data_IF_575504020999
#
_entry.id   IF_575504020999
#
_cell.length_a   1.000
_cell.length_b   1.000
_cell.length_c   1.000
_cell.angle_alpha   90.00
_cell.angle_beta   90.00
_cell.angle_gamma   90.00
#
_symmetry.space_group_name_H-M   'P 1'
#
loop_
_entity.id
_entity.type
_entity.pdbx_description
1 polymer ?
#
# COMPACT_ATOMS: atom_id res chain seq x y z
N UNK A 1 1.11 -12.40 -19.39
CA UNK A 1 1.47 -12.66 -20.76
C UNK A 1 0.60 -14.42 -21.14
N UNK A 2 0.95 -14.87 -20.46
CA UNK A 2 0.09 -16.13 -20.50
C UNK A 2 -0.93 -16.53 -20.07
N UNK A 3 -1.74 -16.31 -19.27
CA UNK A 3 -2.95 -15.81 -18.92
C UNK A 3 -3.68 -14.78 -19.65
N UNK A 4 -3.33 -13.75 -20.17
CA UNK A 4 -3.62 -12.97 -20.81
C UNK A 4 -3.76 -13.89 -22.40
N UNK A 5 -2.93 -14.11 -23.01
CA UNK A 5 -2.96 -15.46 -24.43
C UNK A 5 -4.00 -16.33 -24.35
N UNK A 6 -3.88 -16.86 -22.88
CA UNK A 6 -5.31 -17.80 -22.74
C UNK A 6 -6.44 -17.96 -22.25
N UNK A 7 -6.81 -16.62 -22.09
CA UNK A 7 -7.39 -15.90 -21.55
C UNK A 7 -8.15 -16.22 -20.53
N UNK A 8 -7.51 -16.70 -19.28
CA UNK A 8 -7.84 -17.22 -18.27
C UNK A 8 -7.13 -16.30 -16.94
N UNK A 9 -7.84 -16.51 -16.12
CA UNK A 9 -7.53 -15.93 -14.70
C UNK A 9 -6.32 -16.99 -14.04
N UNK A 10 -6.24 -17.48 -14.08
CA UNK A 10 -4.83 -18.51 -13.42
C UNK A 10 -4.06 -19.48 -14.13
N UNK A 11 -3.06 -19.73 -14.06
CA UNK A 11 -2.18 -20.76 -14.54
C UNK A 11 -2.18 -22.27 -13.54
N UNK A 12 -2.13 -23.55 -14.16
CA UNK A 12 -1.94 -24.34 -13.34
C UNK A 12 -0.22 -24.44 -12.93
N UNK A 13 -0.10 -24.71 -11.41
CA UNK A 13 1.39 -25.25 -10.83
C UNK A 13 1.34 -26.76 -11.12
N UNK A 14 1.97 -27.30 -11.50
CA UNK A 14 1.74 -29.25 -11.01
C UNK A 14 3.39 -29.17 -10.70
N UNK A 15 2.89 -29.96 -9.56
CA UNK A 15 4.10 -30.40 -8.76
C UNK A 15 4.29 -31.69 -8.86
N UNK A 16 3.33 -32.38 -9.62
CA UNK A 16 3.73 -33.81 -9.77
C UNK A 16 5.12 -34.27 -10.02
N UNK A 17 5.94 -33.34 -10.83
CA UNK A 17 7.26 -33.80 -11.58
C UNK A 17 7.98 -33.85 -10.25
N UNK A 18 7.66 -33.11 -8.87
CA UNK A 18 8.58 -33.04 -7.70
C UNK A 18 8.31 -34.80 -6.77
N UNK A 19 9.38 -35.07 -6.78
CA UNK A 19 9.13 -36.89 -5.67
C UNK A 19 8.07 -36.48 -4.50
N UNK A 20 7.23 -37.40 -4.30
CA UNK A 20 6.01 -37.55 -3.85
C UNK A 20 6.13 -37.41 -2.41
N UNK A 21 7.07 -38.01 -1.67
CA UNK A 21 7.61 -38.49 -0.07
C UNK A 21 8.24 -37.13 0.05
N UNK A 22 8.75 -35.80 -0.69
CA UNK A 22 9.65 -34.75 -0.41
C UNK A 22 8.34 -33.81 -0.19
N UNK A 23 7.74 -33.54 -1.35
CA UNK A 23 6.82 -32.61 -1.50
C UNK A 23 5.86 -32.33 -0.22
N UNK A 24 5.56 -33.07 0.13
CA UNK A 24 4.47 -32.65 1.07
C UNK A 24 5.08 -32.64 2.44
N UNK A 25 6.25 -33.43 3.08
CA UNK A 25 6.62 -33.32 4.28
C UNK A 25 6.94 -32.02 3.91
N UNK A 26 7.66 -31.12 3.08
CA UNK A 26 8.01 -30.04 2.57
C UNK A 26 7.44 -28.81 2.75
N UNK A 27 6.03 -28.89 2.51
CA UNK A 27 5.20 -27.80 2.45
C UNK A 27 4.14 -28.54 3.21
N UNK A 28 3.99 -28.85 4.15
CA UNK A 28 2.65 -29.47 4.69
C UNK A 28 1.55 -28.43 4.98
N UNK A 29 1.83 -27.08 5.19
CA UNK A 29 0.83 -25.99 5.10
C UNK A 29 0.30 -26.16 3.96
N UNK A 30 0.86 -25.68 2.88
CA UNK A 30 0.59 -25.78 1.25
C UNK A 30 -0.74 -26.89 0.83
N UNK A 31 -0.49 -28.38 0.77
CA UNK A 31 -1.16 -29.29 0.88
C UNK A 31 -2.17 -29.52 2.07
N UNK A 32 -2.21 -28.94 3.37
CA UNK A 32 -3.57 -28.71 3.90
C UNK A 32 -4.50 -27.91 2.99
N UNK A 33 -3.80 -26.66 3.05
CA UNK A 33 -4.58 -25.40 2.74
C UNK A 33 -5.17 -25.45 1.86
N UNK A 34 -4.78 -26.73 0.36
CA UNK A 34 -5.17 -26.83 -0.91
C UNK A 34 -6.47 -28.12 -1.25
N UNK A 35 -6.22 -29.29 0.07
CA UNK A 35 -7.51 -30.00 0.58
C UNK A 35 -8.40 -29.56 1.36
N UNK A 36 -8.35 -28.36 1.95
CA UNK A 36 -9.47 -27.55 3.11
C UNK A 36 -10.31 -26.43 1.29
N UNK A 37 -9.71 -26.65 0.74
CA UNK A 37 -10.32 -25.66 -0.95
C UNK A 37 -10.81 -26.82 -1.73
N UNK A 38 -10.56 -27.97 -1.59
CA UNK A 38 -10.94 -29.56 -1.92
C UNK A 38 -10.01 -29.32 -3.57
N UNK A 39 -9.00 -29.26 -3.40
CA UNK A 39 -7.71 -29.21 -4.23
C UNK A 39 -6.92 -30.41 -3.61
N UNK A 40 -6.40 -31.39 -4.67
CA UNK A 40 -5.44 -32.34 -4.49
C UNK A 40 -4.32 -32.18 -5.30
N UNK A 41 -3.26 -31.94 -5.06
CA UNK A 41 -1.95 -31.19 -5.49
C UNK A 41 -1.61 -32.34 -6.35
N UNK A 42 -1.04 -33.12 -5.84
CA UNK A 42 -0.52 -34.93 -6.29
C UNK A 42 -1.87 -35.10 -7.66
N UNK A 43 -2.38 -35.01 -7.21
CA UNK A 43 -3.29 -35.79 -8.63
C UNK A 43 -3.79 -34.50 -10.00
N UNK A 44 -3.70 -32.98 -9.63
CA UNK A 44 -4.49 -32.19 -10.30
C UNK A 44 -3.45 -30.74 -10.42
N UNK A 45 -3.39 -29.89 -11.09
CA UNK A 45 -1.93 -28.64 -10.73
C UNK A 45 -2.96 -27.74 -10.18
N UNK A 46 -2.20 -26.78 -9.39
CA UNK A 46 -2.95 -25.78 -8.35
C UNK A 46 -3.39 -24.81 -8.81
N UNK A 47 -4.05 -23.93 -9.10
CA UNK A 47 -4.57 -22.67 -9.60
C UNK A 47 -3.91 -21.70 -8.90
N UNK A 48 -2.55 -21.06 -9.64
CA UNK A 48 -2.05 -19.99 -9.18
C UNK A 48 -1.82 -18.70 -10.15
N UNK A 49 -2.31 -17.50 -9.65
CA UNK A 49 -2.14 -16.33 -10.02
C UNK A 49 -1.23 -15.30 -9.73
N UNK A 50 -0.83 -14.32 -9.80
CA UNK A 50 0.34 -13.27 -9.28
C UNK A 50 -0.50 -12.32 -8.84
N UNK A 51 0.20 -12.30 -7.96
CA UNK A 51 -0.39 -11.60 -6.59
C UNK A 51 0.63 -10.24 -5.79
N UNK A 52 0.15 -8.95 -5.30
CA UNK A 52 0.90 -7.91 -5.12
C UNK A 52 1.37 -8.42 -3.85
N UNK A 53 2.44 -8.38 -3.54
CA UNK A 53 2.92 -9.68 -2.21
C UNK A 53 3.73 -8.10 -1.27
N UNK A 54 4.45 -7.42 -1.75
CA UNK A 54 5.48 -6.28 -0.65
C UNK A 54 5.71 -5.26 -1.55
N UNK A 55 5.23 -3.58 -0.74
CA UNK A 55 5.23 -2.90 -1.14
C UNK A 55 6.87 -2.11 -0.96
N UNK A 56 7.75 -1.97 -2.28
CA UNK A 56 8.74 -1.42 -2.31
C UNK A 56 8.49 0.64 -2.38
N UNK A 57 8.40 1.37 -1.31
CA UNK A 57 8.40 2.36 -1.23
C UNK A 57 7.92 2.71 -0.04
N UNK A 58 7.08 3.95 0.19
CA UNK A 58 6.64 4.47 1.34
C UNK A 58 7.12 5.89 1.92
N UNK A 59 6.69 6.10 3.44
CA UNK A 59 7.13 7.04 3.79
C UNK A 59 8.65 7.09 3.85
N UNK A 60 9.21 8.13 3.62
CA UNK A 60 10.73 8.23 3.07
C UNK A 60 11.35 8.36 4.62
N UNK A 61 12.29 7.90 5.02
CA UNK A 61 12.72 7.84 6.46
C UNK A 61 14.55 8.01 5.97
N UNK A 62 15.46 8.60 7.30
CA UNK A 62 16.38 8.03 7.09
C UNK A 62 17.10 6.61 7.65
N UNK A 63 18.32 7.04 7.97
CA UNK A 63 19.31 5.54 8.90
C UNK A 63 18.77 5.56 10.61
N UNK A 64 18.32 6.48 10.92
CA UNK A 64 17.35 6.72 11.95
C UNK A 64 16.02 6.25 12.01
N UNK A 65 15.53 5.91 11.35
CA UNK A 65 13.68 5.80 11.02
C UNK A 65 12.85 7.23 10.93
N UNK A 66 13.80 8.11 10.94
CA UNK A 66 13.21 9.76 11.21
C UNK A 66 12.58 10.26 9.78
N UNK A 67 11.50 10.80 9.88
CA UNK A 67 10.90 11.08 8.90
C UNK A 67 11.11 12.49 8.38
N UNK A 68 10.83 13.52 7.59
CA UNK A 68 10.81 14.93 7.11
C UNK A 68 9.61 15.65 8.63
N UNK A 69 9.03 14.78 9.27
CA UNK A 69 7.87 15.45 10.27
C UNK A 69 8.64 15.34 11.79
N UNK A 70 9.00 16.50 12.42
CA UNK A 70 9.49 16.81 13.68
C UNK A 70 8.83 15.50 14.81
N UNK A 71 9.23 14.48 15.04
CA UNK A 71 8.56 13.81 16.40
C UNK A 71 7.89 12.31 15.24
N UNK A 72 8.10 12.00 13.78
CA UNK A 72 7.23 11.18 13.03
C UNK A 72 8.77 10.38 12.57
N UNK A 73 8.26 8.95 13.61
CA UNK A 73 9.31 7.68 12.14
C UNK A 73 8.45 6.79 12.38
N UNK A 74 9.37 6.22 10.95
CA UNK A 74 8.62 4.76 9.97
C UNK A 74 9.17 3.86 10.15
N UNK A 75 8.94 2.39 10.13
CA UNK A 75 9.75 1.32 10.11
C UNK A 75 8.58 0.27 9.54
N UNK A 76 10.00 -0.42 8.83
CA UNK A 76 9.29 -2.05 8.04
C UNK A 76 8.65 -1.83 7.12
N UNK A 77 7.23 -2.19 6.60
CA UNK A 77 7.02 -1.95 5.25
C UNK A 77 6.77 -0.56 4.56
N UNK A 78 6.03 0.26 5.55
CA UNK A 78 5.18 1.56 5.78
C UNK A 78 6.33 2.56 5.07
N UNK A 79 7.84 2.18 5.64
CA UNK A 79 8.77 2.94 5.28
C UNK A 79 9.38 2.87 3.72
N UNK A 80 10.18 3.55 3.47
CA UNK A 80 10.83 3.84 2.48
C UNK A 80 12.72 4.22 2.63
N UNK A 81 12.99 3.17 2.89
CA UNK A 81 14.62 3.38 3.56
C UNK A 81 15.52 3.59 2.51
N UNK A 82 14.96 2.74 1.38
CA UNK A 82 15.57 2.61 -0.26
C UNK A 82 15.90 1.57 -0.07
N UNK A 83 16.24 0.66 0.48
CA UNK A 83 16.79 -0.79 0.77
C UNK A 83 16.72 -1.50 -0.08
N UNK A 84 15.30 -1.67 -0.59
CA UNK A 84 14.78 -2.63 -1.52
C UNK A 84 14.96 -2.05 -3.03
N UNK A 85 15.58 -1.09 -2.91
CA UNK A 85 15.32 -0.33 -4.59
C UNK A 85 14.06 -0.63 -5.69
N UNK A 86 14.67 -1.30 -6.77
CA UNK A 86 12.62 -1.63 -7.34
C UNK A 86 12.47 -2.78 -7.21
N UNK A 87 12.85 -3.62 -6.42
CA UNK A 87 12.09 -5.13 -6.24
C UNK A 87 12.80 -5.34 -5.08
N UNK A 88 12.30 -5.77 -3.79
CA UNK A 88 12.72 -6.84 -2.96
C UNK A 88 13.98 -7.94 -2.86
N UNK A 89 14.35 -8.12 -2.35
CA UNK A 89 15.21 -9.46 -2.22
C UNK A 89 14.25 -10.22 -1.01
N UNK A 90 14.44 -11.55 -1.78
CA UNK A 90 13.63 -12.24 -0.51
C UNK A 90 13.70 -12.15 0.81
N UNK A 91 13.35 -12.26 2.15
CA UNK A 91 13.44 -12.15 3.55
C UNK A 91 14.07 -11.07 4.26
N UNK A 92 14.06 -10.38 2.72
CA UNK A 92 14.72 -8.65 3.04
C UNK A 92 13.83 -7.89 4.39
N UNK A 93 12.59 -7.78 4.36
CA UNK A 93 11.81 -7.36 5.04
C UNK A 93 11.88 -7.69 6.40
N UNK A 94 11.72 -8.94 6.89
CA UNK A 94 11.68 -9.08 7.94
C UNK A 94 12.98 -8.63 9.01
N UNK A 95 14.47 -8.75 7.89
CA UNK A 95 15.70 -8.30 8.39
C UNK A 95 15.54 -6.47 9.04
N UNK A 96 15.13 -5.91 7.72
CA UNK A 96 14.96 -4.38 7.91
C UNK A 96 14.25 -4.18 8.90
N UNK A 97 12.95 -4.88 9.67
CA UNK A 97 12.39 -4.42 10.44
C UNK A 97 12.46 -4.44 11.71
N UNK A 98 13.84 -5.97 12.06
CA UNK A 98 14.49 -5.81 13.45
C UNK A 98 15.43 -4.82 13.62
N UNK A 99 16.33 -4.49 12.15
CA UNK A 99 17.33 -3.57 12.57
C UNK A 99 16.98 -2.35 12.98
N UNK A 100 15.53 -1.38 12.05
CA UNK A 100 15.16 -0.45 12.28
C UNK A 100 14.15 -0.37 13.87
N UNK A 101 13.67 -1.68 14.01
CA UNK A 101 13.18 -1.67 15.24
C UNK A 101 14.26 -1.70 17.00
N UNK A 102 15.72 -2.61 16.41
CA UNK A 102 16.28 -2.23 17.11
C UNK A 102 16.82 -0.85 17.21
N UNK A 103 16.97 0.29 16.16
CA UNK A 103 17.48 1.57 16.21
C UNK A 103 16.75 2.74 17.04
N UNK A 104 14.91 1.94 17.03
CA UNK A 104 14.26 2.93 17.84
C UNK A 104 14.66 2.62 19.61
N UNK A 105 15.46 1.97 19.94
CA UNK A 105 15.85 1.91 21.02
C UNK A 105 16.72 3.03 21.33
N UNK A 106 17.44 4.06 20.65
CA UNK A 106 18.54 4.42 20.88
C UNK A 106 17.54 6.34 20.33
N UNK A 107 16.61 6.11 20.67
CA UNK A 107 15.59 7.79 20.68
C UNK A 107 15.18 7.87 21.73
N UNK A 108 16.05 8.91 22.23
CA UNK A 108 15.99 9.98 23.48
C UNK A 108 14.62 10.68 23.45
N UNK A 109 13.65 10.41 24.15
CA UNK A 109 12.30 11.14 24.21
C UNK A 109 12.20 12.06 25.32
N UNK A 110 13.56 13.63 24.45
CA UNK A 110 13.50 14.48 25.06
C UNK A 110 12.57 15.62 23.98
N UNK A 111 11.71 15.79 25.74
CA UNK A 111 10.48 16.96 25.56
C UNK A 111 9.65 16.40 24.60
N UNK A 112 8.38 15.47 25.49
CA UNK A 112 7.53 15.67 24.30
C UNK A 112 6.48 16.37 25.55
N UNK A 113 6.13 17.86 25.09
CA UNK A 113 5.29 18.70 25.67
C UNK A 113 3.68 17.87 25.32
N UNK A 114 3.66 17.51 26.77
CA UNK A 114 2.48 17.11 27.33
C UNK A 114 1.27 18.03 27.52
N UNK A 115 0.65 18.66 26.10
CA UNK A 115 0.11 19.63 25.99
C UNK A 115 -0.87 19.20 27.00
N UNK A 116 -1.79 20.03 27.95
CA UNK A 116 -3.06 19.58 28.24
C UNK A 116 -4.46 19.20 27.45
N UNK A 117 -4.72 17.79 27.28
CA UNK A 117 -5.63 17.36 26.95
C UNK A 117 -6.69 17.72 27.69
N UNK A 118 -7.37 19.33 27.16
CA UNK A 118 -8.47 19.45 28.34
C UNK A 118 -9.46 19.42 26.52
N UNK A 119 -10.50 18.30 26.87
CA UNK A 119 -11.41 17.99 25.82
C UNK A 119 -12.67 18.85 26.19
N UNK A 120 -12.84 19.42 25.50
CA UNK A 120 -14.45 20.09 25.10
C UNK A 120 -15.35 18.79 24.83
N UNK A 121 -15.45 18.49 25.51
CA UNK A 121 -16.97 17.65 24.99
C UNK A 121 -18.24 18.42 24.24
N UNK A 122 -17.88 18.10 23.01
CA UNK A 122 -18.78 18.54 21.55
C UNK A 122 -20.11 17.43 21.69
N UNK A 123 -20.94 18.39 21.92
CA UNK A 123 -22.62 17.22 21.67
C UNK A 123 -22.69 16.99 20.20
N UNK A 124 -22.68 16.41 19.69
CA UNK A 124 -22.97 16.06 18.55
C UNK A 124 -24.65 15.36 17.79
N UNK A 125 -25.33 15.93 16.91
CA UNK A 125 -26.47 15.05 16.91
C UNK A 125 -26.42 13.72 16.49
N UNK A 126 -26.62 12.90 17.26
CA UNK A 126 -26.22 11.38 16.41
C UNK A 126 -26.57 10.79 15.31
N UNK A 127 -27.62 11.53 14.50
CA UNK A 127 -27.86 11.69 13.38
C UNK A 127 -26.71 12.08 12.27
N UNK A 128 -26.19 13.25 12.78
CA UNK A 128 -25.06 13.64 11.36
C UNK A 128 -23.68 13.14 11.65
N UNK A 129 -23.74 11.75 12.42
CA UNK A 129 -22.44 10.80 12.55
C UNK A 129 -22.42 9.63 11.63
N UNK A 130 -23.58 9.42 11.19
CA UNK A 130 -24.16 8.44 10.19
C UNK A 130 -23.54 8.76 8.89
N UNK A 131 -22.96 7.75 7.95
CA UNK A 131 -22.55 7.45 6.50
C UNK A 131 -24.08 8.05 5.96
N UNK A 132 -23.89 8.89 5.27
CA UNK A 132 -25.01 9.51 4.41
C UNK A 132 -25.97 8.60 3.79
N UNK A 133 -25.36 7.39 3.33
CA UNK A 133 -25.75 6.29 2.48
C UNK A 133 -26.37 5.30 3.28
N UNK A 134 -27.80 4.87 2.76
CA UNK A 134 -28.51 4.26 3.31
C UNK A 134 -28.08 2.34 3.26
N UNK A 135 -27.13 2.46 2.87
CA UNK A 135 -26.43 0.88 2.89
C UNK A 135 -24.95 0.93 3.60
N UNK A 136 -24.59 2.18 4.28
CA UNK A 136 -22.93 2.27 4.82
C UNK A 136 -22.06 1.28 4.52
N UNK A 137 -21.69 0.27 5.63
CA UNK A 137 -20.47 -0.63 5.31
C UNK A 137 -20.90 -1.30 4.19
N UNK A 138 -21.95 -1.84 3.76
CA UNK A 138 -21.88 -2.44 2.73
C UNK A 138 -21.59 -2.40 1.24
N UNK A 139 -21.89 -0.70 1.12
CA UNK A 139 -21.65 -0.02 0.04
C UNK A 139 -20.14 0.31 0.27
N UNK A 140 -19.26 0.74 1.35
CA UNK A 140 -18.41 1.10 1.61
C UNK A 140 -17.28 -0.74 1.50
N UNK A 141 -17.93 -1.71 2.02
CA UNK A 141 -16.69 -2.84 1.16
C UNK A 141 -17.04 -2.99 -0.12
N UNK A 142 -18.24 -2.53 -0.68
CA UNK A 142 -17.94 -2.65 -2.26
C UNK A 142 -17.04 -1.86 -3.10
N UNK A 143 -16.94 -0.36 -2.33
CA UNK A 143 -16.19 0.64 -3.06
C UNK A 143 -14.75 0.07 -2.88
N UNK A 144 -14.32 -0.31 -1.77
CA UNK A 144 -12.95 -1.05 -1.42
C UNK A 144 -12.76 -2.31 -2.47
N UNK A 145 -13.57 -2.39 -2.85
CA UNK A 145 -13.23 -4.12 -3.69
C UNK A 145 -13.26 -3.50 -5.19
N UNK A 146 -14.15 -2.30 -5.41
CA UNK A 146 -13.57 -1.57 -6.96
C UNK A 146 -12.55 -0.90 -7.03
N UNK A 147 -11.69 -0.43 -6.12
CA UNK A 147 -10.52 0.00 -6.11
C UNK A 147 -9.83 -1.16 -6.48
N UNK A 148 -9.73 -2.21 -5.76
CA UNK A 148 -8.89 -3.32 -5.18
C UNK A 148 -8.72 -3.58 -7.11
N UNK A 149 -10.03 -3.98 -7.37
CA UNK A 149 -10.21 -4.34 -9.10
C UNK A 149 -9.64 -3.17 -9.79
N UNK A 150 -9.89 -2.19 -9.74
CA UNK A 150 -9.59 -1.17 -10.50
C UNK A 150 -7.60 -1.44 -10.86
N UNK A 151 -7.34 -1.17 -9.44
CA UNK A 151 -6.13 -0.67 -9.35
C UNK A 151 -4.97 -2.33 -9.84
N UNK A 152 -6.06 -3.39 -9.51
CA UNK A 152 -5.06 -4.26 -10.23
C UNK A 152 -5.26 -4.62 -12.03
N UNK A 153 -6.41 -4.32 -12.16
CA UNK A 153 -6.19 -4.28 -13.91
C UNK A 153 -5.56 -3.11 -14.12
N UNK A 154 -5.63 -1.89 -13.54
CA UNK A 154 -4.47 -0.98 -14.34
C UNK A 154 -3.41 -0.28 -13.88
N UNK A 155 -3.05 -1.12 -13.17
CA UNK A 155 -1.48 -0.73 -12.31
C UNK A 155 -0.98 -2.08 -11.56
N UNK A 156 -1.54 -3.37 -11.86
CA UNK A 156 -1.00 -4.44 -11.17
C UNK A 156 0.22 -5.14 -12.08
N UNK A 157 0.08 -6.07 -12.79
CA UNK A 157 1.31 -6.53 -13.66
C UNK A 157 1.98 -5.82 -14.85
N UNK A 158 0.73 -5.70 -15.54
CA UNK A 158 1.25 -4.64 -16.95
C UNK A 158 0.76 -3.58 -17.00
N UNK A 159 1.20 -2.57 -17.39
CA UNK A 159 0.69 -1.24 -17.07
C UNK A 159 1.02 -0.10 -18.26
N UNK A 160 -0.10 0.17 -18.18
CA UNK A 160 -0.08 0.89 -19.29
C UNK A 160 -0.64 3.06 -18.97
N UNK A 161 -0.19 3.75 -20.16
CA UNK A 161 -0.13 5.16 -19.77
C UNK A 161 -1.78 5.01 -19.91
N UNK A 162 -2.53 4.46 -20.88
CA UNK A 162 -3.69 4.56 -20.75
C UNK A 162 -4.48 4.35 -19.54
N UNK A 163 -4.42 3.05 -19.38
CA UNK A 163 -5.01 2.57 -17.94
C UNK A 163 -4.61 3.35 -16.95
N UNK A 164 -3.34 3.21 -16.57
CA UNK A 164 -2.91 4.46 -15.46
C UNK A 164 -3.69 5.42 -15.06
N UNK A 165 -3.62 6.53 -16.50
CA UNK A 165 -4.31 7.24 -16.18
C UNK A 165 -5.65 7.98 -16.44
N UNK A 166 -6.41 7.16 -16.73
CA UNK A 166 -8.39 6.76 -16.28
C UNK A 166 -8.17 6.14 -15.09
N UNK A 167 -7.42 5.20 -14.42
CA UNK A 167 -7.18 5.29 -13.19
C UNK A 167 -6.89 6.09 -12.38
N UNK A 168 -6.36 7.16 -12.33
CA UNK A 168 -6.07 7.77 -11.62
C UNK A 168 -7.18 9.21 -11.58
N UNK A 169 -7.75 9.61 -12.82
CA UNK A 169 -8.91 10.53 -13.16
C UNK A 169 -9.90 9.65 -12.50
N UNK A 170 -10.39 8.96 -12.30
CA UNK A 170 -11.30 7.87 -11.43
C UNK A 170 -11.08 8.20 -9.91
N UNK A 171 -9.48 7.77 -9.50
CA UNK A 171 -9.52 7.18 -7.96
C UNK A 171 -9.46 8.95 -7.77
N UNK A 172 -9.11 9.99 -8.26
CA UNK A 172 -9.03 11.31 -7.74
C UNK A 172 -10.50 11.83 -7.46
N UNK A 173 -11.71 12.12 -8.35
CA UNK A 173 -12.41 12.35 -8.33
C UNK A 173 -13.61 11.24 -7.29
N UNK A 174 -12.99 9.90 -7.36
CA UNK A 174 -14.01 9.39 -6.01
C UNK A 174 -13.33 10.16 -4.68
N UNK A 175 -12.13 9.74 -4.59
CA UNK A 175 -11.52 10.68 -3.46
C UNK A 175 -11.91 11.70 -3.23
N UNK A 176 -12.15 12.70 -3.80
CA UNK A 176 -12.52 14.06 -3.86
C UNK A 176 -14.19 13.95 -3.14
N UNK A 177 -14.73 12.88 -4.03
CA UNK A 177 -16.26 12.90 -3.39
C UNK A 177 -16.15 12.53 -2.02
N UNK A 178 -15.59 11.46 -1.64
CA UNK A 178 -15.12 11.03 -0.39
C UNK A 178 -15.04 11.62 0.75
N UNK A 179 -13.80 12.66 0.52
CA UNK A 179 -13.55 13.96 1.48
C UNK A 179 -15.03 14.83 1.91
N UNK A 180 -16.13 14.90 1.00
CA UNK A 180 -17.03 15.35 1.42
C UNK A 180 -18.09 14.59 2.64
N UNK A 181 -18.00 13.55 3.06
CA UNK A 181 -18.34 12.55 4.05
C UNK A 181 -18.46 13.69 5.40
N UNK A 182 -18.82 13.69 5.92
CA UNK A 182 -19.29 14.54 7.15
C UNK A 182 -18.42 14.06 8.41
N UNK A 183 -18.37 12.54 8.45
CA UNK A 183 -17.58 11.80 9.36
C UNK A 183 -15.93 11.50 9.25
N UNK A 184 -15.71 12.05 8.01
CA UNK A 184 -14.29 12.26 7.64
C UNK A 184 -13.69 13.62 7.61
N UNK A 185 -14.84 14.69 7.33
CA UNK A 185 -14.31 16.01 7.54
C UNK A 185 -14.32 15.98 9.75
N UNK A 186 -15.25 15.92 10.59
CA UNK A 186 -14.56 15.25 11.64
C UNK A 186 -13.45 15.31 12.14
N UNK A 187 -12.82 13.93 11.67
CA UNK A 187 -11.58 14.11 11.65
C UNK A 187 -10.44 14.16 10.83
N UNK A 188 -11.20 15.12 9.93
CA UNK A 188 -9.70 16.31 8.89
C UNK A 188 -9.71 17.64 9.35
N UNK A 189 -10.72 17.84 9.98
CA UNK A 189 -11.28 19.18 10.21
C UNK A 189 -10.82 19.84 11.35
N UNK A 190 -10.43 19.03 12.40
CA UNK A 190 -9.88 19.23 13.63
C UNK A 190 -8.44 19.73 13.76
N UNK A 191 -8.45 20.98 14.64
CA UNK A 191 -7.59 21.71 14.84
C UNK A 191 -6.98 21.22 16.27
N UNK A 192 -7.79 21.09 17.08
CA UNK A 192 -7.66 20.67 18.43
C UNK A 192 -8.09 18.90 19.19
N UNK A 193 -7.53 19.09 20.28
CA UNK A 193 -7.57 17.16 20.40
C UNK A 193 -9.12 17.38 20.94
N UNK A 194 -10.25 16.66 20.73
CA UNK A 194 -11.66 16.46 20.81
C UNK A 194 -11.57 14.86 21.05
N UNK A 195 -12.28 14.87 22.24
CA UNK A 195 -12.75 13.18 22.58
C UNK A 195 -14.36 12.87 22.26
N UNK A 196 -14.25 12.26 21.03
CA UNK A 196 -15.82 11.80 20.78
C UNK A 196 -15.91 10.24 20.87
N UNK A 197 -17.06 9.99 21.59
CA UNK A 197 -17.50 8.96 21.76
C UNK A 197 -18.66 7.98 20.70
N UNK A 198 -18.62 7.28 19.31
CA UNK A 198 -19.22 6.85 18.67
C UNK A 198 -20.46 5.59 19.06
N UNK A 199 -21.22 5.44 18.52
CA UNK A 199 -22.04 4.06 18.79
C UNK A 199 -21.32 2.98 17.89
N UNK A 200 -21.60 2.00 17.86
CA UNK A 200 -20.54 0.94 17.22
C UNK A 200 -21.00 0.99 15.97
N UNK A 201 -21.87 1.33 15.02
CA UNK A 201 -22.32 1.13 14.13
C UNK A 201 -21.38 2.28 13.15
N UNK A 202 -21.85 3.52 13.51
CA UNK A 202 -21.12 5.00 13.31
C UNK A 202 -19.09 4.58 13.14
N UNK A 203 -18.41 3.92 14.62
CA UNK A 203 -17.77 3.84 14.39
C UNK A 203 -16.95 2.42 13.03
N UNK A 204 -17.65 1.63 13.08
CA UNK A 204 -17.63 0.74 11.35
C UNK A 204 -17.52 1.09 10.85
N UNK A 205 -18.23 2.05 10.28
CA UNK A 205 -18.31 2.91 9.28
C UNK A 205 -17.66 4.10 9.25
N UNK A 206 -16.66 5.09 10.29
CA UNK A 206 -15.97 5.64 10.43
C UNK A 206 -14.40 5.04 10.06
N UNK A 207 -14.24 3.51 10.33
CA UNK A 207 -13.02 2.60 10.45
C UNK A 207 -13.08 2.84 8.76
N UNK A 208 -14.35 2.31 7.99
CA UNK A 208 -14.23 1.35 6.78
C UNK A 208 -14.52 2.95 5.82
N UNK A 209 -14.66 4.32 6.20
CA UNK A 209 -14.22 5.37 5.01
C UNK A 209 -13.00 5.59 5.65
N UNK A 210 -12.24 5.49 7.03
CA UNK A 210 -10.47 5.80 6.93
C UNK A 210 -10.21 5.00 6.22
N UNK A 211 -10.36 3.75 6.27
CA UNK A 211 -9.54 2.36 4.99
C UNK A 211 -9.84 3.08 3.55
N UNK A 212 -10.98 3.10 3.46
CA UNK A 212 -11.10 3.42 1.86
C UNK A 212 -10.54 4.57 1.51
N UNK A 213 -10.00 5.88 2.31
CA UNK A 213 -9.83 7.12 2.16
C UNK A 213 -7.86 6.83 2.00
N UNK A 214 -7.70 6.10 2.95
CA UNK A 214 -6.30 5.78 3.07
C UNK A 214 -5.81 5.06 1.90
N UNK A 215 -6.65 4.31 1.27
CA UNK A 215 -6.74 3.12 0.00
C UNK A 215 -6.82 4.18 -0.97
N UNK A 216 -7.62 5.14 -1.28
CA UNK A 216 -7.78 6.40 -2.44
C UNK A 216 -6.55 6.74 -2.72
N UNK A 217 -5.90 7.30 -1.11
CA UNK A 217 -4.83 8.19 -0.89
C UNK A 217 -3.32 7.09 -1.67
N UNK A 218 -3.52 6.24 -1.44
CA UNK A 218 -2.30 5.58 -1.50
C UNK A 218 -2.28 5.12 -3.25
N UNK A 219 -3.48 4.89 -3.44
CA UNK A 219 -3.88 4.55 -4.61
C UNK A 219 -3.45 5.89 -5.66
N UNK A 220 -4.05 6.74 -5.60
CA UNK A 220 -3.36 8.48 -5.97
C UNK A 220 -2.02 8.68 -5.93
N UNK A 221 -1.09 8.45 -5.24
CA UNK A 221 0.04 8.32 -4.96
C UNK A 221 1.10 7.41 -5.62
N UNK A 222 0.62 6.59 -5.85
CA UNK A 222 1.17 5.10 -6.67
C UNK A 222 1.43 5.29 -8.41
N UNK A 223 -0.22 5.69 -8.66
CA UNK A 223 -0.54 5.82 -9.78
C UNK A 223 0.40 6.94 -10.62
N UNK A 224 0.75 7.96 -9.53
CA UNK A 224 1.01 8.99 -10.12
C UNK A 224 2.68 8.61 -10.08
N UNK A 225 3.17 8.21 -9.56
CA UNK A 225 4.54 7.58 -9.73
C UNK A 225 4.66 6.57 -10.82
N UNK A 226 4.01 6.19 -11.01
CA UNK A 226 4.03 4.98 -12.11
C UNK A 226 3.74 5.44 -13.43
N UNK A 227 2.59 6.43 -13.26
CA UNK A 227 2.83 7.55 -14.68
C UNK A 227 4.22 8.11 -15.24
N UNK A 228 4.90 8.83 -13.92
CA UNK A 228 5.85 9.89 -13.69
C UNK A 228 7.49 8.87 -14.42
N UNK A 229 7.42 7.73 -13.96
CA UNK A 229 8.29 6.75 -14.15
C UNK A 229 8.13 6.09 -15.59
N UNK A 230 9.49 6.83 -16.79
CA UNK A 230 9.16 6.14 -18.26
C UNK A 230 10.46 5.45 -18.30
N UNK A 231 9.76 4.12 -17.48
CA UNK A 231 10.38 2.71 -17.98
C UNK A 231 10.21 1.76 -17.34
N UNK A 232 10.71 0.75 -17.43
CA UNK A 232 10.49 -1.00 -16.51
C UNK A 232 11.89 -1.30 -15.91
N UNK A 233 11.41 -1.39 -14.27
CA UNK A 233 12.51 -1.83 -13.40
C UNK A 233 11.98 -2.79 -12.51
N UNK A 234 12.21 -3.78 -11.99
CA UNK A 234 11.75 -4.70 -10.87
C UNK A 234 10.39 -5.11 -10.98
N UNK A 235 9.64 -4.72 -9.95
CA UNK A 235 8.44 -4.36 -9.91
C UNK A 235 7.49 -4.06 -10.90
N UNK A 236 8.22 -2.38 -11.20
CA UNK A 236 7.26 -1.60 -12.30
C UNK A 236 7.53 -2.14 -13.90
N UNK A 237 6.84 -2.48 -14.30
CA UNK A 237 6.28 -3.17 -15.91
C UNK A 237 5.51 -2.18 -16.46
N UNK A 238 5.85 -1.32 -17.17
CA UNK A 238 5.61 -0.37 -18.32
C UNK A 238 5.46 -0.95 -19.83
N UNK A 239 4.12 -1.21 -20.56
CA UNK A 239 3.77 -2.27 -21.95
C UNK A 239 4.78 -0.62 -23.23
N UNK A 240 4.23 0.19 -22.25
CA UNK A 240 5.10 1.72 -23.12
C UNK A 240 6.38 2.12 -22.93
N UNK A 241 6.96 1.67 -22.29
CA UNK A 241 8.45 1.78 -22.20
C UNK A 241 9.12 0.85 -21.23
N UNK A 242 9.31 -0.50 -22.22
CA UNK A 242 9.57 -1.93 -22.13
C UNK A 242 10.90 -1.85 -21.10
N UNK A 243 11.88 -1.22 -21.30
CA UNK A 243 13.25 -0.99 -20.49
C UNK A 243 13.51 -0.57 -19.75
N UNK A 244 14.57 -0.89 -19.06
CA UNK A 244 14.87 0.19 -17.68
C UNK A 244 16.33 1.13 -19.01
N UNK A 245 16.06 2.37 -18.00
CA UNK A 245 16.74 3.38 -18.62
C UNK A 245 17.90 3.88 -17.34
N UNK A 246 18.95 4.13 -17.87
CA UNK A 246 20.25 4.61 -16.87
C UNK A 246 19.52 5.93 -16.09
N UNK A 247 18.73 6.99 -16.74
CA UNK A 247 18.16 8.44 -16.28
C UNK A 247 17.91 7.70 -15.32
N UNK A 248 16.71 6.44 -15.03
CA UNK A 248 15.63 6.26 -14.07
C UNK A 248 16.06 5.64 -13.03
N UNK A 249 17.77 5.76 -12.69
CA UNK A 249 18.28 4.90 -11.53
C UNK A 249 18.74 5.64 -10.68
N UNK A 250 17.12 6.14 -10.05
CA UNK A 250 16.84 7.30 -8.97
C UNK A 250 15.77 7.07 -8.48
N UNK A 251 15.75 7.59 -6.98
CA UNK A 251 14.35 7.54 -6.60
C UNK A 251 13.41 8.48 -6.81
N UNK A 252 12.06 8.30 -6.99
CA UNK A 252 10.59 8.91 -7.13
C UNK A 252 10.74 9.42 -6.13
N UNK A 253 9.90 10.81 -5.76
CA UNK A 253 10.05 11.64 -4.62
C UNK A 253 8.32 12.27 -4.90
N UNK A 254 7.19 11.88 -3.83
CA UNK A 254 6.46 12.85 -3.74
C UNK A 254 6.69 13.36 -2.40
N UNK A 255 5.34 14.85 -2.46
CA UNK A 255 5.24 15.63 -1.49
C UNK A 255 4.69 16.39 -1.31
N UNK A 256 3.35 16.80 -0.59
CA UNK A 256 2.78 18.00 -0.24
C UNK A 256 2.66 19.15 -0.69
N UNK A 257 1.99 19.77 -1.60
CA UNK A 257 2.27 20.99 -2.32
C UNK A 257 3.72 21.17 -3.09
N UNK A 258 4.05 19.68 -3.71
CA UNK A 258 5.87 20.20 -4.32
C UNK A 258 5.38 19.47 -5.50
N UNK A 259 5.98 19.39 -6.99
CA UNK A 259 5.78 18.32 -8.05
C UNK A 259 6.75 17.21 -7.65
N UNK A 260 6.06 16.25 -8.36
CA UNK A 260 6.87 15.25 -8.13
C UNK A 260 8.36 14.93 -8.95
N UNK A 261 9.45 14.67 -8.50
CA UNK A 261 10.58 14.98 -8.71
C UNK A 261 11.39 13.75 -8.26
N UNK A 262 12.57 13.75 -9.36
CA UNK A 262 13.43 12.66 -9.04
C UNK A 262 14.71 12.79 -7.95
N UNK A 263 15.15 11.74 -7.55
CA UNK A 263 16.79 11.79 -6.35
C UNK A 263 17.16 11.06 -6.84
N UNK A 264 19.34 11.28 -6.81
CA UNK A 264 20.00 10.36 -6.90
C UNK A 264 19.93 9.17 -5.56
N UNK A 265 20.39 7.87 -5.90
CA UNK A 265 20.51 6.77 -4.92
C UNK A 265 21.72 7.41 -4.41
N UNK A 266 22.49 8.36 -5.18
CA UNK A 266 23.73 8.30 -4.61
C UNK A 266 24.53 10.04 -4.47
N UNK A 267 25.26 10.36 -3.38
CA UNK A 267 25.65 11.51 -3.71
C UNK A 267 26.71 11.34 -5.15
N UNK A 268 27.32 13.07 -5.15
CA UNK A 268 28.52 13.45 -6.29
C UNK A 268 29.54 12.56 -5.90
N UNK A 269 29.77 11.75 -4.34
CA UNK A 269 30.81 11.17 -4.08
C UNK A 269 30.90 9.49 -3.98
N UNK A 270 29.54 9.14 -4.63
CA UNK A 270 28.95 7.82 -4.64
C UNK A 270 29.02 7.51 -3.44
N UNK A 271 28.51 8.03 -2.42
CA UNK A 271 27.60 7.45 -0.70
C UNK A 271 26.38 8.21 -1.07
N UNK A 272 25.83 6.42 -1.10
CA UNK A 272 24.58 6.29 -0.78
C UNK A 272 24.08 7.96 0.12
N UNK A 273 22.56 8.26 -0.67
CA UNK A 273 22.17 9.51 0.01
C UNK A 273 21.23 9.18 1.11
N UNK A 274 20.62 9.78 2.14
CA UNK A 274 20.03 9.53 3.28
C UNK A 274 18.01 9.87 2.35
N UNK A 275 17.51 8.97 2.32
CA UNK A 275 16.21 9.44 2.16
C UNK A 275 15.88 10.71 2.62
#
# INVERSE_FOLDING_TARGET
>A
QAMQKQKVDHIGLDVKSISVEDVEERFPSIFQRCRELGLEPLKEAIPVAPSAHYWMGGVATNLKAQTNVKGLFAIGEVACTGLHGANRLASNSLMECLVFANQMRNIELNDFITSDISGNNLSFNKSDLRFSKEQGTSYLSKEIEKLRQLCWREAGVDRSRKGMNSALVKVKQDYQNLLNEPLLNLVFSQSKYEIHEFEELARRDLNLLLDLSNRQMSSLLMLEACLFREESRGGHFRDDFPTSVPFWQCHTRQMKGKNIHTRPIVDKAGFPKNL
#
